data_IF_004637932456
#
_entry.id   IF_004637932456
#
_cell.length_a   1.000
_cell.length_b   1.000
_cell.length_c   1.000
_cell.angle_alpha   90.00
_cell.angle_beta   90.00
_cell.angle_gamma   90.00
#
_symmetry.space_group_name_H-M   'P 1'
#
loop_
_entity.id
_entity.type
_entity.pdbx_description
1 polymer ?
#
# COMPACT_ATOMS: atom_id res chain seq x y z
N UNK A 1 8.06 10.87 6.73
CA UNK A 1 8.11 11.50 5.50
C UNK A 1 7.21 11.53 4.79
N UNK A 2 7.57 12.73 3.58
CA UNK A 2 6.51 12.94 2.62
C UNK A 2 6.18 12.46 1.25
N UNK A 3 5.59 11.88 0.40
CA UNK A 3 5.03 11.30 -0.43
C UNK A 3 6.11 11.02 -1.57
N UNK A 4 6.65 12.30 -1.94
CA UNK A 4 7.99 12.83 -3.22
C UNK A 4 9.28 12.07 -2.46
N UNK A 5 9.18 12.24 -1.37
CA UNK A 5 10.55 12.14 -0.98
C UNK A 5 10.39 10.36 -0.66
N UNK A 6 9.15 9.77 -0.39
CA UNK A 6 9.61 8.48 -0.55
C UNK A 6 9.20 7.67 -1.82
N UNK A 7 9.39 8.73 -2.96
CA UNK A 7 8.98 8.32 -4.34
C UNK A 7 10.58 8.03 -4.80
N UNK A 8 10.89 9.24 -4.60
CA UNK A 8 12.55 9.31 -5.02
C UNK A 8 13.48 8.15 -4.21
N UNK A 9 13.65 8.09 -3.01
CA UNK A 9 13.67 7.09 -2.51
C UNK A 9 13.79 5.20 -2.39
N UNK A 10 12.78 5.44 -3.38
CA UNK A 10 12.08 4.02 -3.75
C UNK A 10 12.74 4.19 -5.14
N UNK A 11 12.32 5.15 -5.98
CA UNK A 11 13.18 4.68 -7.58
C UNK A 11 14.47 5.08 -7.41
N UNK A 12 15.39 5.18 -6.50
CA UNK A 12 16.85 5.40 -6.22
C UNK A 12 17.18 4.09 -5.85
N UNK A 13 16.88 3.39 -5.15
CA UNK A 13 16.56 1.88 -4.62
C UNK A 13 16.35 1.11 -6.13
N UNK A 14 15.36 1.18 -6.16
CA UNK A 14 14.76 0.06 -7.49
C UNK A 14 15.60 0.15 -8.74
N UNK A 15 16.40 1.67 -8.76
CA UNK A 15 17.39 1.63 -9.97
C UNK A 15 18.78 0.87 -9.60
N UNK A 16 19.25 0.71 -8.36
CA UNK A 16 20.18 0.14 -7.96
C UNK A 16 19.92 -1.55 -7.91
N UNK A 17 18.78 -2.10 -7.70
CA UNK A 17 18.70 -3.43 -7.59
C UNK A 17 17.28 -3.36 -8.53
N UNK A 18 17.25 -3.12 -10.19
CA UNK A 18 16.64 -3.63 -10.95
C UNK A 18 15.72 -5.27 -10.63
N UNK A 19 14.28 -5.00 -10.06
CA UNK A 19 13.51 -6.00 -9.76
C UNK A 19 12.67 -6.53 -11.24
N UNK A 20 12.84 -8.19 -11.69
CA UNK A 20 12.56 -8.58 -12.79
C UNK A 20 10.39 -8.54 -12.71
N UNK A 21 10.10 -7.67 -13.00
CA UNK A 21 8.57 -7.02 -13.15
C UNK A 21 8.31 -8.32 -13.79
N UNK A 22 7.65 -9.46 -12.73
CA UNK A 22 6.73 -10.21 -13.31
C UNK A 22 5.14 -9.96 -13.93
N UNK A 23 4.98 -10.08 -15.42
CA UNK A 23 4.41 -9.73 -15.72
C UNK A 23 2.74 -10.95 -15.86
N UNK A 24 1.97 -10.54 -14.94
CA UNK A 24 0.84 -11.34 -15.04
C UNK A 24 -0.28 -11.28 -13.54
N UNK A 25 -1.18 -11.00 -14.32
CA UNK A 25 -2.46 -10.55 -13.58
C UNK A 25 -3.20 -12.34 -13.34
N UNK A 26 -2.49 -12.70 -11.94
CA UNK A 26 -3.16 -14.50 -11.32
C UNK A 26 -4.09 -14.40 -10.56
N UNK A 27 -4.88 -15.23 -10.06
CA UNK A 27 -5.49 -15.43 -8.98
C UNK A 27 -4.86 -15.04 -7.47
N UNK A 28 -3.57 -15.54 -7.53
CA UNK A 28 -2.83 -15.55 -6.39
C UNK A 28 -2.27 -14.38 -6.18
N UNK A 29 -2.14 -13.21 -7.33
CA UNK A 29 -1.93 -11.38 -7.03
C UNK A 29 -1.33 -11.23 -5.95
N UNK A 30 -1.87 -11.17 -5.11
CA UNK A 30 -1.60 -11.08 -3.61
C UNK A 30 -1.11 -11.49 -2.56
N UNK A 31 -0.95 -12.97 -3.15
CA UNK A 31 0.24 -13.83 -2.58
C UNK A 31 1.59 -13.52 -2.85
N UNK A 32 1.70 -13.46 -4.33
CA UNK A 32 2.74 -12.95 -4.67
C UNK A 32 3.45 -11.17 -4.82
N UNK A 33 2.48 -10.60 -4.42
CA UNK A 33 2.78 -9.30 -3.97
C UNK A 33 3.34 -9.42 -2.42
N UNK A 34 2.57 -10.07 -1.68
CA UNK A 34 3.32 -10.51 0.07
C UNK A 34 4.44 -10.80 -0.23
N UNK A 35 4.82 -11.74 -1.04
CA UNK A 35 6.18 -12.57 -1.05
C UNK A 35 7.17 -11.43 -1.21
N UNK A 36 7.21 -11.18 -2.43
CA UNK A 36 7.83 -9.67 -3.06
C UNK A 36 8.08 -8.62 -2.01
N UNK A 37 7.17 -8.15 -1.02
CA UNK A 37 6.74 -7.13 0.06
C UNK A 37 7.57 -7.91 1.29
N UNK A 38 7.78 -8.91 1.63
CA UNK A 38 8.61 -9.73 2.50
C UNK A 38 9.98 -10.28 1.96
N UNK A 39 10.32 -9.90 0.68
CA UNK A 39 11.81 -10.02 0.53
C UNK A 39 12.15 -8.29 0.92
N UNK A 40 11.78 -7.74 0.43
CA UNK A 40 11.86 -6.22 0.50
C UNK A 40 12.06 -5.59 1.76
N UNK A 41 10.82 -6.10 2.49
CA UNK A 41 10.92 -5.64 4.02
C UNK A 41 12.32 -6.52 4.82
N UNK A 42 12.78 -7.90 4.43
CA UNK A 42 13.92 -8.16 4.67
C UNK A 42 15.30 -7.41 4.22
N UNK A 43 15.34 -7.52 3.28
CA UNK A 43 16.40 -6.57 2.78
C UNK A 43 16.74 -5.21 3.08
N UNK A 44 16.06 -4.68 3.73
CA UNK A 44 15.82 -3.57 3.92
C UNK A 44 16.63 -3.25 5.55
N UNK A 45 15.93 -4.47 6.36
CA UNK A 45 16.11 -4.41 7.57
C UNK A 45 16.39 -5.87 7.93
N UNK A 46 17.70 -5.85 7.58
CA UNK A 46 18.53 -7.36 7.88
C UNK A 46 18.77 -7.95 9.57
N UNK A 47 18.96 -6.88 9.98
CA UNK A 47 18.39 -7.41 11.41
C UNK A 47 17.48 -7.91 12.15
N UNK A 48 16.22 -7.62 11.64
CA UNK A 48 14.65 -8.25 11.82
C UNK A 48 14.29 -8.69 10.92
N UNK A 49 14.43 -9.84 10.58
CA UNK A 49 13.79 -10.96 9.79
C UNK A 49 12.96 -12.41 9.98
N UNK A 50 11.76 -11.64 9.46
CA UNK A 50 10.65 -12.79 9.67
C UNK A 50 10.69 -13.95 8.85
N UNK A 51 10.59 -14.81 8.95
CA UNK A 51 10.06 -16.42 8.16
C UNK A 51 8.47 -15.89 7.14
N UNK A 52 8.58 -15.87 6.04
CA UNK A 52 7.44 -15.72 5.13
C UNK A 52 6.38 -16.60 5.56
N UNK A 53 5.65 -16.40 6.01
CA UNK A 53 4.00 -17.07 6.85
C UNK A 53 3.48 -18.01 5.52
N UNK A 54 2.97 -19.11 4.98
CA UNK A 54 2.39 -19.43 4.12
C UNK A 54 1.22 -19.79 4.46
N UNK A 55 1.09 -20.13 5.80
CA UNK A 55 -0.59 -20.27 6.31
C UNK A 55 -1.27 -18.76 6.38
N UNK A 56 -0.77 -17.69 6.57
CA UNK A 56 -1.66 -16.32 6.33
C UNK A 56 -2.44 -16.49 4.94
N UNK A 57 -3.58 -16.53 4.94
CA UNK A 57 -4.58 -16.05 3.28
C UNK A 57 -4.34 -14.70 3.13
N UNK A 58 -3.54 -14.52 2.53
CA UNK A 58 -3.02 -13.33 2.15
C UNK A 58 -4.50 -12.57 0.49
N UNK A 59 -4.70 -13.45 0.15
CA UNK A 59 -5.55 -13.48 -0.78
C UNK A 59 -6.89 -12.91 -0.33
N UNK A 60 -7.52 -13.23 1.46
CA UNK A 60 -8.40 -13.40 1.74
C UNK A 60 -8.22 -11.55 2.28
N UNK A 61 -6.81 -11.05 3.03
CA UNK A 61 -7.24 -10.04 3.62
C UNK A 61 -6.97 -8.91 2.19
N UNK A 62 -6.72 -9.44 0.90
CA UNK A 62 -6.26 -8.58 -0.16
C UNK A 62 -8.14 -8.27 -0.55
N UNK A 63 -8.64 -8.90 -0.39
CA UNK A 63 -9.77 -9.34 -1.38
C UNK A 63 -10.87 -8.14 0.03
N UNK A 64 -10.81 -8.07 1.42
CA UNK A 64 -11.31 -7.44 2.58
C UNK A 64 -10.55 -6.29 2.46
N UNK A 65 -9.53 -5.84 1.86
CA UNK A 65 -8.73 -4.47 2.09
C UNK A 65 -9.34 -3.61 1.21
N UNK A 66 -9.68 -4.21 -0.66
CA UNK A 66 -9.67 -3.49 -1.70
C UNK A 66 -11.22 -3.82 -1.99
N UNK A 67 -12.05 -5.02 -1.08
CA UNK A 67 -13.59 -4.81 -1.62
C UNK A 67 -13.74 -3.67 -0.30
N UNK A 68 -13.97 -3.27 0.97
CA UNK A 68 -13.90 -2.27 1.73
C UNK A 68 -13.75 -0.93 0.92
N UNK A 69 -12.52 -0.99 0.48
CA UNK A 69 -12.56 0.29 -0.19
C UNK A 69 -13.21 0.58 -1.40
N UNK A 70 -13.13 -0.05 -2.00
CA UNK A 70 -14.65 -0.19 -3.37
C UNK A 70 -15.77 0.17 -2.91
N UNK A 71 -16.17 -0.96 -2.18
CA UNK A 71 -17.51 -0.67 -1.37
C UNK A 71 -18.22 0.78 -1.06
N UNK A 72 -17.19 1.30 -0.26
CA UNK A 72 -17.44 2.67 0.38
C UNK A 72 -17.02 3.45 -1.04
N UNK A 73 -16.24 3.21 -1.96
CA UNK A 73 -16.59 4.00 -2.94
C UNK A 73 -17.77 4.06 -3.49
N UNK A 74 -18.21 3.16 -4.01
CA UNK A 74 -19.39 2.77 -4.78
C UNK A 74 -20.05 3.42 -3.79
N UNK A 75 -20.57 3.38 -2.81
CA UNK A 75 -21.62 3.55 -2.21
C UNK A 75 -21.30 4.96 -2.20
N UNK A 76 -20.26 5.49 -2.11
CA UNK A 76 -20.35 7.03 -2.07
C UNK A 76 -20.69 7.35 -3.15
N UNK A 77 -20.36 7.15 -4.48
CA UNK A 77 -20.85 7.05 -6.05
C UNK A 77 -22.44 7.44 -5.81
N UNK A 78 -23.29 6.45 -5.13
CA UNK A 78 -24.58 6.20 -5.15
C UNK A 78 -25.31 7.52 -4.42
N UNK A 79 -24.85 7.24 -3.26
CA UNK A 79 -25.32 8.41 -2.09
C UNK A 79 -25.00 10.21 -2.73
N UNK A 80 -24.25 10.49 -3.49
CA UNK A 80 -23.49 11.67 -3.83
C UNK A 80 -24.18 12.09 -5.61
N UNK A 81 -24.40 10.97 -6.01
CA UNK A 81 -25.28 10.97 -7.40
C UNK A 81 -26.84 11.55 -7.28
N UNK A 82 -27.18 10.94 -6.20
CA UNK A 82 -28.21 11.59 -6.00
C UNK A 82 -28.74 12.85 -5.45
N UNK A 83 -27.56 13.72 -5.16
CA UNK A 83 -27.40 14.60 -4.60
C UNK A 83 -27.04 15.60 -5.82
N UNK A 84 -25.73 15.78 -6.22
CA UNK A 84 -25.05 16.41 -7.38
C UNK A 84 -24.52 15.64 -7.81
N UNK A 85 -24.09 15.22 -9.32
CA UNK A 85 -23.29 14.54 -9.83
C UNK A 85 -21.95 15.18 -10.06
N UNK A 86 -21.74 16.67 -9.72
CA UNK A 86 -20.27 17.39 -9.42
C UNK A 86 -19.84 16.99 -8.15
N UNK A 87 -20.35 16.28 -7.17
CA UNK A 87 -20.20 15.54 -6.18
C UNK A 87 -19.39 14.31 -6.26
N UNK A 88 -19.19 13.49 -7.15
CA UNK A 88 -18.97 12.59 -7.29
C UNK A 88 -17.07 11.93 -7.14
N UNK A 89 -16.46 13.67 -7.25
CA UNK A 89 -15.17 13.89 -6.94
C UNK A 89 -14.93 13.77 -5.34
N UNK A 90 -15.62 13.69 -4.58
CA UNK A 90 -15.69 13.57 -2.98
C UNK A 90 -15.89 11.80 -2.65
N UNK A 91 -16.15 11.14 -3.67
CA UNK A 91 -16.25 9.49 -3.42
C UNK A 91 -14.81 9.29 -3.52
N UNK A 92 -13.90 9.41 -4.42
CA UNK A 92 -12.29 9.48 -4.60
C UNK A 92 -11.98 9.25 -3.06
N UNK A 93 -11.90 10.93 -2.40
CA UNK A 93 -11.56 10.96 -1.12
C UNK A 93 -11.71 10.39 -0.65
N UNK A 94 -13.52 9.86 -0.22
CA UNK A 94 -13.74 8.74 0.62
C UNK A 94 -13.04 7.48 0.84
N UNK A 95 -12.24 6.86 -0.56
CA UNK A 95 -11.78 5.73 -0.85
C UNK A 95 -10.32 5.79 -0.53
N UNK A 96 -9.84 6.81 -0.43
CA UNK A 96 -8.67 7.60 0.12
C UNK A 96 -8.75 7.25 1.67
N UNK A 97 -9.42 7.84 2.45
CA UNK A 97 -9.81 8.10 3.45
C UNK A 97 -10.06 6.59 3.95
N UNK A 98 -10.62 5.30 3.91
CA UNK A 98 -11.13 4.10 3.99
C UNK A 98 -9.57 3.56 3.51
N UNK A 99 -8.78 3.12 2.55
CA UNK A 99 -8.07 2.97 1.68
C UNK A 99 -6.47 3.19 2.80
N UNK A 100 -5.91 4.20 3.38
CA UNK A 100 -5.01 4.66 4.41
C UNK A 100 -5.14 3.98 5.93
N UNK A 101 -6.48 3.71 6.42
CA UNK A 101 -6.72 3.03 7.01
C UNK A 101 -5.96 1.14 7.48
N UNK A 102 -6.29 0.71 6.22
CA UNK A 102 -5.37 -0.41 6.16
C UNK A 102 -4.37 -0.49 5.18
N UNK A 103 -3.35 0.60 4.80
CA UNK A 103 -2.16 1.18 4.40
C UNK A 103 -1.59 0.39 4.71
N UNK A 104 -0.71 -0.14 5.82
CA UNK A 104 0.16 -1.28 6.55
C UNK A 104 -0.58 -2.65 7.12
N UNK A 105 -1.98 -3.37 6.14
CA UNK A 105 -2.27 -4.39 6.40
C UNK A 105 -1.26 -5.20 6.17
N UNK A 106 -0.41 -5.41 4.91
CA UNK A 106 0.31 -6.37 4.18
C UNK A 106 1.47 -6.60 5.24
N UNK A 107 2.12 -5.09 5.20
CA UNK A 107 3.17 -5.21 5.79
C UNK A 107 3.45 -6.06 7.69
N UNK A 108 1.88 -5.61 8.38
CA UNK A 108 1.86 -6.15 9.81
C UNK A 108 1.29 -7.47 9.57
N UNK A 109 0.89 -8.17 8.64
CA UNK A 109 0.64 -9.53 8.78
C UNK A 109 1.79 -10.29 8.52
N UNK A 110 3.11 -9.33 7.24
CA UNK A 110 4.33 -10.26 7.43
C UNK A 110 5.37 -10.16 8.57
N UNK A 111 4.86 -9.23 9.15
CA UNK A 111 5.48 -9.01 10.90
C UNK A 111 5.08 -9.94 11.68
N UNK A 112 3.62 -10.63 11.27
CA UNK A 112 3.30 -11.64 12.24
C UNK A 112 2.40 -10.81 13.79
N UNK A 113 1.87 -9.46 13.53
CA UNK A 113 1.24 -8.70 14.50
C UNK A 113 -0.32 -9.39 14.35
N UNK A 114 -0.61 -9.68 15.73
CA UNK A 114 -1.36 -10.34 16.21
C UNK A 114 -2.91 -9.61 15.97
N UNK A 115 -3.02 -8.38 15.85
CA UNK A 115 -4.15 -7.52 15.51
C UNK A 115 -3.81 -6.65 14.41
N UNK A 116 -3.24 -6.98 13.07
CA UNK A 116 -2.96 -6.34 12.06
C UNK A 116 -4.21 -5.32 11.37
N UNK A 117 -5.51 -5.45 11.25
CA UNK A 117 -6.16 -4.68 10.87
C UNK A 117 -6.39 -3.09 12.33
N UNK A 118 -6.55 -3.66 13.18
CA UNK A 118 -6.79 -2.95 14.55
C UNK A 118 -5.40 -2.22 14.75
N UNK A 119 -3.82 -2.48 14.48
CA UNK A 119 -2.63 -1.73 14.43
C UNK A 119 -2.86 -1.15 13.54
N UNK A 120 -3.17 -1.24 11.65
CA UNK A 120 -2.85 -0.27 10.82
C UNK A 120 -3.67 0.94 11.17
N UNK A 121 -4.94 0.71 11.70
CA UNK A 121 -5.57 1.79 12.09
C UNK A 121 -4.96 2.46 12.84
N UNK A 122 -4.64 2.33 13.96
CA UNK A 122 -3.95 2.70 15.39
C UNK A 122 -2.67 3.44 14.69
N UNK A 123 -1.54 2.96 13.78
CA UNK A 123 -0.50 3.44 13.34
C UNK A 123 -1.01 5.14 12.36
N UNK A 124 -2.05 4.31 11.73
CA UNK A 124 -2.84 5.62 11.00
C UNK A 124 -3.09 7.38 11.20
N UNK A 125 -3.96 6.92 12.70
CA UNK A 125 -4.12 7.86 13.65
C UNK A 125 -2.78 8.53 14.47
N UNK A 126 -1.55 7.61 14.46
CA UNK A 126 -0.40 8.09 15.16
C UNK A 126 0.16 9.12 14.19
N UNK A 127 0.28 8.45 12.99
CA UNK A 127 1.32 9.46 11.49
C UNK A 127 0.52 10.38 11.50
N UNK A 128 -0.82 10.41 11.66
CA UNK A 128 -2.02 11.79 11.25
C UNK A 128 -2.37 11.22 10.02
N UNK A 129 -3.81 11.42 10.11
CA UNK A 129 -5.07 10.57 9.00
C UNK A 129 -4.73 11.87 7.76
N UNK A 130 -4.51 13.61 7.65
CA UNK A 130 -4.67 13.38 6.54
C UNK A 130 -2.78 13.42 5.90
N UNK A 131 -2.29 13.48 7.18
CA UNK A 131 -0.73 12.98 6.54
C UNK A 131 -0.80 11.90 5.78
N UNK A 132 -1.70 11.01 5.99
CA UNK A 132 -1.97 9.29 5.18
C UNK A 132 -2.33 9.57 3.83
N UNK A 133 -3.62 10.59 4.00
CA UNK A 133 -4.00 10.59 2.44
C UNK A 133 -3.20 11.14 1.75
N UNK A 134 -2.73 12.63 2.04
CA UNK A 134 -1.84 13.31 1.32
C UNK A 134 -0.78 12.72 0.54
N UNK A 135 -0.32 11.73 1.50
CA UNK A 135 0.95 11.15 0.93
C UNK A 135 0.86 9.59 -0.22
N UNK A 136 -0.80 9.11 0.47
CA UNK A 136 -1.15 7.92 -0.39
C UNK A 136 -1.46 8.35 -1.58
N UNK A 137 -2.63 9.33 -1.55
CA UNK A 137 -2.27 10.35 -3.30
C UNK A 137 -1.34 10.46 -4.20
N UNK A 138 -0.44 11.16 -3.31
CA UNK A 138 1.26 10.96 -4.18
C UNK A 138 1.51 10.02 -4.77
N UNK A 139 1.24 8.93 -3.92
CA UNK A 139 2.06 7.51 -4.32
C UNK A 139 1.21 7.12 -5.47
N UNK A 140 -0.10 7.12 -5.24
CA UNK A 140 -1.00 6.85 -6.12
C UNK A 140 -1.24 7.75 -7.23
N UNK A 141 -1.46 8.29 -7.53
CA UNK A 141 -0.94 9.59 -8.67
C UNK A 141 0.01 8.94 -9.42
N UNK A 142 1.28 8.92 -8.96
CA UNK A 142 2.58 8.51 -9.64
C UNK A 142 2.34 6.79 -9.96
N UNK A 143 2.13 5.70 -9.56
CA UNK A 143 1.42 4.54 -10.02
C UNK A 143 0.70 4.79 -11.04
N UNK A 144 -0.18 5.50 -10.61
CA UNK A 144 -1.27 5.74 -12.12
C UNK A 144 -0.46 6.24 -13.68
N UNK A 145 0.05 6.87 -12.96
CA UNK A 145 1.19 7.86 -14.44
C UNK A 145 2.00 6.54 -15.29
N UNK A 146 2.46 5.62 -14.17
CA UNK A 146 3.61 4.86 -14.92
C UNK A 146 2.63 3.74 -15.68
N UNK A 147 1.34 3.43 -15.36
CA UNK A 147 0.40 3.07 -16.86
C UNK A 147 0.52 3.15 -17.77
N UNK A 148 0.73 4.69 -18.45
CA UNK A 148 1.07 5.43 -19.61
C UNK A 148 1.91 4.83 -20.36
N UNK A 149 3.56 4.68 -19.31
CA UNK A 149 4.58 4.05 -19.94
C UNK A 149 4.13 2.85 -20.47
N UNK A 150 4.01 2.38 -22.11
CA UNK A 150 4.02 0.94 -22.34
C UNK A 150 5.09 0.22 -22.94
N UNK A 151 6.37 0.71 -22.07
CA UNK A 151 7.43 -0.55 -22.16
C UNK A 151 7.68 -1.00 -20.80
N UNK A 152 7.01 -0.25 -19.89
CA UNK A 152 6.99 -0.96 -18.56
C UNK A 152 6.54 -0.21 -17.72
N UNK A 153 4.72 -0.81 -17.60
CA UNK A 153 4.01 0.18 -17.62
C UNK A 153 3.55 -0.14 -15.26
N UNK A 154 4.36 -1.30 -15.39
CA UNK A 154 4.25 -1.87 -13.38
C UNK A 154 5.75 -0.63 -13.36
N UNK A 155 6.77 -0.28 -13.90
CA UNK A 155 7.68 -0.16 -13.06
C UNK A 155 7.66 1.17 -12.05
N UNK A 156 6.45 1.93 -11.89
CA UNK A 156 6.00 3.02 -10.78
C UNK A 156 5.56 2.21 -10.38
N UNK A 157 4.79 1.33 -10.38
CA UNK A 157 3.75 0.22 -9.38
C UNK A 157 4.26 0.21 -8.49
N UNK A 158 5.97 -1.16 -8.89
CA UNK A 158 6.49 -1.30 -7.49
C UNK A 158 7.44 -0.60 -7.01
N UNK A 159 8.05 0.78 -7.37
CA UNK A 159 8.54 1.42 -6.91
C UNK A 159 6.97 2.64 -5.96
N UNK A 160 5.90 2.60 -6.25
CA UNK A 160 5.28 2.98 -5.44
C UNK A 160 4.85 1.75 -3.86
N UNK A 161 4.72 0.39 -4.52
CA UNK A 161 4.69 -0.45 -3.23
C UNK A 161 5.82 -0.29 -2.55
N UNK A 162 7.05 0.06 -2.90
CA UNK A 162 8.40 0.10 -1.96
C UNK A 162 8.29 0.95 -1.51
N UNK A 163 7.35 2.23 -2.40
CA UNK A 163 7.52 3.36 -1.30
C UNK A 163 6.75 2.73 0.15
N UNK A 164 5.79 2.41 0.32
CA UNK A 164 4.91 2.24 1.52
C UNK A 164 6.09 1.41 2.30
N UNK A 165 6.50 0.17 1.51
CA UNK A 165 7.70 -0.56 2.61
C UNK A 165 8.84 0.47 3.07
N UNK A 166 9.32 1.20 2.74
CA UNK A 166 10.32 2.27 3.28
C UNK A 166 9.58 3.39 4.76
N UNK A 167 8.36 3.43 3.88
CA UNK A 167 7.84 4.41 5.00
C UNK A 167 7.04 3.52 6.57
N UNK A 168 6.56 1.69 6.05
CA UNK A 168 6.23 1.24 7.13
C UNK A 168 7.42 0.89 8.20
N UNK A 169 9.14 0.70 7.10
CA UNK A 169 9.95 0.32 8.22
C UNK A 169 10.10 1.99 9.09
N UNK A 170 10.61 2.88 8.58
CA UNK A 170 10.93 3.81 8.87
C UNK A 170 9.82 4.75 10.03
N UNK A 171 8.18 4.54 9.86
CA UNK A 171 7.93 5.03 10.92
C UNK A 171 6.98 4.01 11.52
N UNK A 172 7.15 2.80 11.42
CA UNK A 172 6.24 1.80 12.12
C UNK A 172 7.59 0.52 12.74
N UNK A 173 7.72 -0.01 11.78
CA UNK A 173 8.47 -1.34 12.26
C UNK A 173 9.99 -1.17 12.95
N UNK A 174 10.64 -0.09 12.53
CA UNK A 174 11.43 0.37 13.66
C UNK A 174 11.68 1.00 14.93
N UNK A 175 10.17 1.09 15.25
CA UNK A 175 9.50 1.47 16.78
C UNK A 175 9.00 0.36 17.50
N UNK A 176 8.30 -0.53 17.00
CA UNK A 176 7.90 -1.97 17.36
C UNK A 176 8.86 -2.89 17.93
N UNK A 177 10.07 -2.69 17.55
CA UNK A 177 10.98 -3.80 17.54
C UNK A 177 12.44 -3.17 18.03
N UNK A 178 12.07 -1.85 18.99
CA UNK A 178 13.07 -1.03 19.25
C UNK A 178 13.06 -1.67 21.00
#
# INVERSE_FOLDING_TARGET
MNGTELINKSKAWFDHEPVEVHQGVSVHVFQYGAQWMHARMNDLSPTNTFPFDQSIRYGLYGLLKYGICLGSFLLSCILLSRIHIGLLPLAVLIFYFVEVHLLFLFPLLIDRVSKPVLTSICITYRIGIVRCIITVMQIAFFMMVGLFNLRKPFQNWYIGCLSIVLWYKNDVRDRLYK
#
